data_IF_180005058866
#
_entry.id   IF_180005058866
#
_cell.length_a   1.000
_cell.length_b   1.000
_cell.length_c   1.000
_cell.angle_alpha   90.00
_cell.angle_beta   90.00
_cell.angle_gamma   90.00
#
_symmetry.space_group_name_H-M   'P 1'
#
loop_
_entity.id
_entity.type
_entity.pdbx_description
1 polymer ?
#
# COMPACT_ATOMS: atom_id res chain seq x y z
N UNK A 1 -15.05 8.23 -3.92
CA UNK A 1 -14.86 7.08 -2.78
C UNK A 1 -13.95 7.23 -2.08
N UNK A 2 -13.24 7.54 -0.69
CA UNK A 2 -12.20 6.95 -0.07
C UNK A 2 -12.01 5.94 0.78
N UNK A 3 -10.89 5.33 -0.04
CA UNK A 3 -11.06 3.35 0.02
C UNK A 3 -9.91 4.21 1.29
N UNK A 4 -9.34 4.73 1.73
CA UNK A 4 -8.18 4.51 3.20
C UNK A 4 -8.63 5.88 3.27
N UNK A 5 -8.69 6.11 5.47
CA UNK A 5 -9.08 7.24 5.75
C UNK A 5 -7.62 7.56 7.03
N UNK A 6 -7.47 8.44 7.24
CA UNK A 6 -6.13 8.95 8.29
C UNK A 6 -6.36 8.34 9.50
N UNK A 7 -6.77 7.77 9.71
CA UNK A 7 -7.08 6.57 11.12
C UNK A 7 -6.27 5.40 10.38
N UNK A 8 -6.46 4.92 9.03
CA UNK A 8 -5.69 3.84 8.64
C UNK A 8 -4.46 3.80 8.94
N UNK A 9 -3.79 5.27 8.67
CA UNK A 9 -2.63 5.37 8.73
C UNK A 9 -1.50 4.56 10.01
N UNK A 10 -1.82 4.75 11.45
CA UNK A 10 -1.04 4.50 12.36
C UNK A 10 -1.35 2.46 12.38
N UNK A 11 -2.09 1.80 12.15
CA UNK A 11 -2.27 0.53 11.78
C UNK A 11 -1.65 0.25 10.78
N UNK A 12 -1.10 0.92 9.34
CA UNK A 12 -0.50 0.70 8.63
C UNK A 12 1.03 0.73 8.81
N UNK A 13 1.17 1.45 9.55
CA UNK A 13 2.79 1.12 10.45
C UNK A 13 3.15 0.23 11.56
N UNK A 14 2.22 0.23 11.81
CA UNK A 14 2.25 -1.05 13.18
C UNK A 14 2.33 -2.06 11.98
N UNK A 15 1.68 -2.55 11.37
CA UNK A 15 1.90 -3.64 10.51
C UNK A 15 3.23 -3.50 9.91
N UNK A 16 3.86 -2.82 9.20
CA UNK A 16 5.04 -2.56 8.62
C UNK A 16 6.41 -3.33 9.15
N UNK A 17 5.80 -2.47 10.71
CA UNK A 17 7.20 -2.73 11.99
C UNK A 17 6.34 -4.42 12.71
N UNK A 18 5.67 -5.55 12.07
CA UNK A 18 5.44 -6.02 12.80
C UNK A 18 4.64 -6.40 14.28
N UNK A 19 4.10 -4.88 14.38
CA UNK A 19 3.91 -4.64 16.13
C UNK A 19 2.27 -5.00 16.17
N UNK A 20 1.64 -4.25 17.47
CA UNK A 20 0.35 -4.67 18.01
C UNK A 20 -0.09 -3.03 16.99
N UNK A 21 -1.52 -3.54 16.47
CA UNK A 21 -2.46 -2.52 15.61
C UNK A 21 -2.43 -1.19 16.19
N UNK A 22 -2.39 -1.15 17.91
CA UNK A 22 -2.07 -0.11 18.63
C UNK A 22 -0.63 0.84 18.76
N UNK A 23 0.68 -0.19 18.09
CA UNK A 23 1.44 0.50 18.77
C UNK A 23 1.90 2.26 18.25
N UNK A 24 1.40 2.64 16.82
CA UNK A 24 1.60 3.77 16.49
C UNK A 24 -0.02 4.14 16.39
N UNK A 25 0.28 5.74 16.83
CA UNK A 25 -0.91 7.10 16.89
C UNK A 25 -0.89 7.46 16.39
N UNK A 26 -1.67 8.52 15.58
CA UNK A 26 -1.71 9.60 14.84
C UNK A 26 0.15 10.64 15.02
N UNK A 27 0.27 10.82 16.58
CA UNK A 27 1.31 11.55 16.97
C UNK A 27 3.15 10.97 16.63
N UNK A 28 2.75 9.69 16.72
CA UNK A 28 4.44 8.67 16.24
C UNK A 28 4.51 8.36 15.18
N UNK A 29 3.43 8.50 14.29
CA UNK A 29 3.72 7.64 12.98
C UNK A 29 5.12 7.88 12.51
N UNK A 30 6.42 7.02 12.37
CA UNK A 30 7.51 6.94 11.51
C UNK A 30 7.15 7.20 10.25
N UNK A 31 6.98 7.10 9.43
CA UNK A 31 6.49 7.38 7.90
C UNK A 31 5.50 7.97 7.27
N UNK A 32 5.47 8.56 5.90
CA UNK A 32 5.04 9.48 5.53
C UNK A 32 4.69 8.52 4.05
N UNK A 33 3.46 8.64 4.01
CA UNK A 33 2.77 8.01 2.93
C UNK A 33 2.29 8.41 1.53
N UNK A 34 2.84 7.85 0.84
CA UNK A 34 2.74 8.89 -0.57
C UNK A 34 1.93 8.09 -1.23
N UNK A 35 0.44 8.30 -2.19
CA UNK A 35 0.27 7.64 -2.94
C UNK A 35 1.12 7.49 -4.46
N UNK A 36 1.24 6.57 -4.55
CA UNK A 36 1.77 6.31 -6.07
C UNK A 36 0.83 5.88 -7.32
N UNK A 37 -0.36 5.30 -6.99
CA UNK A 37 -1.09 4.37 -7.96
C UNK A 37 -2.39 4.41 -7.49
N UNK A 38 -3.69 4.82 -7.96
CA UNK A 38 -4.74 4.42 -7.82
C UNK A 38 -6.06 4.54 -9.08
N UNK A 39 -6.39 2.89 -9.46
CA UNK A 39 -6.98 2.65 -10.25
C UNK A 39 -8.15 3.34 -10.62
N UNK A 40 -9.20 4.49 -9.93
CA UNK A 40 -10.28 5.31 -10.13
C UNK A 40 -9.69 6.76 -10.48
N UNK A 41 -8.41 7.07 -10.77
CA UNK A 41 -7.52 8.30 -11.33
C UNK A 41 -6.72 7.64 -12.31
N UNK A 42 -5.91 6.59 -12.07
CA UNK A 42 -4.41 6.38 -12.84
C UNK A 42 -5.39 5.19 -14.45
N UNK A 43 -6.32 4.71 -13.98
CA UNK A 43 -6.66 3.64 -14.64
C UNK A 43 -6.66 2.28 -14.40
N UNK A 44 -7.01 1.18 -14.91
CA UNK A 44 -7.27 -0.07 -14.69
C UNK A 44 -6.43 -0.65 -15.16
N UNK A 45 -4.97 -0.56 -15.74
CA UNK A 45 -4.22 -1.64 -16.75
C UNK A 45 -3.24 -1.50 -16.12
N UNK A 46 -2.40 -2.73 -16.35
CA UNK A 46 -0.73 -3.25 -15.74
C UNK A 46 0.27 -2.15 -16.45
N UNK A 47 0.60 -1.42 -17.29
CA UNK A 47 0.80 -0.05 -17.98
C UNK A 47 1.32 0.49 -16.61
N UNK A 48 0.14 1.18 -16.38
CA UNK A 48 -0.18 2.34 -15.45
C UNK A 48 0.16 1.94 -13.96
N UNK A 49 0.22 0.75 -13.93
CA UNK A 49 0.85 0.59 -12.18
C UNK A 49 2.08 0.65 -12.07
N UNK A 50 2.23 -0.66 -13.81
CA UNK A 50 4.38 -0.52 -13.83
C UNK A 50 4.82 0.82 -13.83
N UNK A 51 4.06 2.08 -13.98
CA UNK A 51 4.86 3.15 -14.48
C UNK A 51 4.72 4.22 -13.29
N UNK A 52 4.32 3.88 -12.79
CA UNK A 52 4.05 4.61 -11.17
C UNK A 52 4.28 4.19 -9.63
N UNK A 53 4.74 2.78 -9.93
CA UNK A 53 5.25 1.92 -9.01
C UNK A 53 6.52 0.50 -9.13
N UNK A 54 7.16 0.65 -9.84
CA UNK A 54 7.97 0.09 -10.10
C UNK A 54 9.39 0.98 -9.87
N UNK A 55 10.43 0.11 -9.33
CA UNK A 55 11.55 0.75 -8.38
C UNK A 55 11.26 1.71 -7.51
N UNK A 56 9.82 1.91 -6.80
CA UNK A 56 9.45 2.76 -5.62
C UNK A 56 9.96 2.21 -4.67
N UNK A 57 10.86 0.83 -4.13
CA UNK A 57 11.34 0.79 -2.94
C UNK A 57 9.64 0.20 -2.44
N UNK A 58 9.97 0.42 -0.88
CA UNK A 58 9.03 -0.87 -0.19
C UNK A 58 7.84 0.17 -0.35
N UNK A 59 6.33 -0.62 -0.52
CA UNK A 59 4.87 0.11 -0.76
C UNK A 59 4.24 -1.15 0.21
N UNK A 60 2.94 -0.71 0.32
CA UNK A 60 1.69 -0.78 0.57
C UNK A 60 0.80 -1.00 -0.54
N UNK A 61 0.03 -1.87 -0.57
CA UNK A 61 -1.29 -2.10 -1.38
C UNK A 61 -2.40 -2.25 -0.67
N UNK A 62 -3.50 -1.65 -1.44
CA UNK A 62 -4.95 -1.95 -0.79
C UNK A 62 -6.37 -1.90 -1.83
N UNK A 63 -6.87 -3.05 -1.69
CA UNK A 63 -8.24 -3.23 -2.80
C UNK A 63 -9.17 -3.44 -1.81
N UNK A 64 -10.35 -3.09 -2.74
CA UNK A 64 -11.88 -2.85 -1.85
C UNK A 64 -12.18 -4.43 -2.81
N UNK A 65 -13.10 -5.62 -1.88
CA UNK A 65 -13.61 -6.62 -2.73
C UNK A 65 -15.10 -5.71 -3.07
N UNK A 66 -15.25 -5.99 -4.40
CA UNK A 66 -16.83 -5.57 -4.98
C UNK A 66 -17.86 -6.45 -4.07
N UNK A 67 -18.98 -5.45 -4.08
CA UNK A 67 -20.11 -5.97 -3.36
C UNK A 67 -20.08 -6.01 -1.93
N UNK A 68 -18.80 -5.36 -1.02
CA UNK A 68 -18.34 -6.00 0.07
C UNK A 68 -17.26 -4.48 0.69
N UNK A 69 -17.60 -4.67 2.18
CA UNK A 69 -17.14 -3.46 3.34
C UNK A 69 -15.54 -4.08 3.17
N UNK A 70 -15.08 -5.45 2.87
CA UNK A 70 -13.80 -5.70 3.19
C UNK A 70 -12.63 -5.19 2.04
N UNK A 71 -11.96 -4.86 2.78
CA UNK A 71 -10.46 -4.47 2.17
C UNK A 71 -9.16 -5.89 2.48
N UNK A 72 -8.66 -5.95 1.35
CA UNK A 72 -7.77 -6.82 1.37
C UNK A 72 -6.33 -5.56 1.11
N UNK A 73 -4.96 -5.99 1.13
CA UNK A 73 -4.14 -5.84 0.97
C UNK A 73 -2.52 -6.73 1.53
N UNK A 74 -1.28 -5.85 1.23
CA UNK A 74 -0.17 -6.34 1.83
C UNK A 74 0.68 -5.51 1.83
N UNK A 75 2.07 -5.82 2.43
CA UNK A 75 3.43 -4.93 2.05
C UNK A 75 4.17 -5.78 1.45
N UNK A 76 4.88 -5.06 0.61
CA UNK A 76 6.12 -5.80 0.05
C UNK A 76 7.16 -5.03 0.48
N UNK A 77 8.04 -5.51 1.25
CA UNK A 77 9.18 -4.78 1.77
C UNK A 77 10.09 -4.60 0.63
N UNK A 78 9.66 -5.16 -0.59
CA UNK A 78 11.17 -4.55 -2.05
C UNK A 78 10.55 -3.84 -2.88
N UNK A 79 10.92 -3.80 -4.12
CA UNK A 79 10.23 -3.19 -5.12
C UNK A 79 9.76 -4.15 -6.05
N UNK A 80 8.96 -3.19 -7.15
CA UNK A 80 7.90 -3.92 -7.98
C UNK A 80 8.70 -3.85 -9.84
N UNK A 81 9.23 -4.81 -9.99
CA UNK A 81 9.63 -4.98 -11.44
C UNK A 81 9.03 -5.57 -12.38
N UNK A 82 8.60 -4.64 -13.85
CA UNK A 82 7.98 -5.45 -14.74
C UNK A 82 9.15 -7.01 -15.29
N UNK A 83 10.43 -7.23 -15.16
CA UNK A 83 11.46 -7.94 -15.56
C UNK A 83 10.98 -9.40 -15.18
N UNK A 84 9.51 -9.99 -14.61
CA UNK A 84 9.31 -11.45 -14.49
C UNK A 84 10.19 -11.92 -13.64
N UNK A 85 11.39 -11.08 -12.84
CA UNK A 85 11.98 -11.92 -11.83
C UNK A 85 11.23 -11.82 -10.63
N UNK A 86 11.15 -12.98 -10.28
CA UNK A 86 11.30 -13.05 -8.53
C UNK A 86 12.76 -12.68 -7.94
N UNK A 87 11.85 -11.86 -6.61
CA UNK A 87 12.49 -11.15 -5.17
C UNK A 87 11.96 -11.63 -4.11
N UNK A 88 13.31 -12.46 -3.07
CA UNK A 88 12.68 -13.04 -1.78
C UNK A 88 13.23 -11.72 -0.99
N UNK A 89 12.14 -11.78 -0.12
CA UNK A 89 12.33 -10.51 1.16
C UNK A 89 12.73 -11.69 2.29
#
# INVERSE_FOLDING_TARGET
STLIESNHIPLFASWIDKKDSSYYNRRNIPYDFKLLYRSSQDGIDTKSFHRNCDNKGATIWMAKIKNSSQLIGGYNPLDWSGDFIWKAA
#
